data_IF_882582788772
#
_entry.id   IF_882582788772
#
_cell.length_a   1.000
_cell.length_b   1.000
_cell.length_c   1.000
_cell.angle_alpha   90.00
_cell.angle_beta   90.00
_cell.angle_gamma   90.00
#
_symmetry.space_group_name_H-M   'P 1'
#
loop_
_entity.id
_entity.type
_entity.pdbx_description
1 polymer ?
#
# COMPACT_ATOMS: atom_id res chain seq x y z
N UNK A 1 15.95 8.74 -5.10
CA UNK A 1 14.48 7.70 -4.67
C UNK A 1 14.76 7.28 -3.63
N UNK A 2 13.79 7.49 -2.68
CA UNK A 2 13.72 6.35 -1.24
C UNK A 2 12.28 6.58 -1.07
N UNK A 3 12.00 5.42 -0.39
CA UNK A 3 10.60 5.42 0.04
C UNK A 3 10.83 5.87 1.84
N UNK A 4 9.85 6.04 2.44
CA UNK A 4 10.16 6.59 3.70
C UNK A 4 9.05 6.80 4.68
N UNK A 5 9.03 5.55 5.57
CA UNK A 5 7.45 5.60 6.42
C UNK A 5 7.16 6.72 7.01
N UNK A 6 6.10 7.06 7.20
CA UNK A 6 5.48 8.43 7.67
C UNK A 6 5.00 8.08 9.16
N UNK A 7 5.56 8.73 10.12
CA UNK A 7 4.98 8.26 12.06
C UNK A 7 3.62 8.96 11.71
N UNK A 8 2.38 8.43 12.36
CA UNK A 8 1.62 8.96 12.32
C UNK A 8 1.23 10.28 13.22
N UNK A 9 2.22 10.85 14.05
CA UNK A 9 2.64 12.14 14.30
C UNK A 9 2.47 13.30 13.22
N UNK A 10 2.90 12.54 12.16
CA UNK A 10 3.66 13.20 10.54
C UNK A 10 2.64 12.94 9.45
N UNK A 11 1.34 12.45 9.38
CA UNK A 11 -0.09 12.34 8.87
C UNK A 11 -0.21 13.82 8.40
N UNK A 12 0.05 14.53 9.18
CA UNK A 12 -1.05 15.53 9.02
C UNK A 12 -0.49 16.66 8.01
N UNK A 13 1.04 15.97 7.58
CA UNK A 13 1.96 17.23 7.08
C UNK A 13 1.45 16.45 5.80
N UNK A 14 1.47 15.28 5.29
CA UNK A 14 1.31 14.67 3.92
C UNK A 14 0.34 14.02 3.63
N UNK A 15 -0.79 14.13 4.30
CA UNK A 15 -2.40 13.37 4.03
C UNK A 15 -2.96 14.23 2.70
N UNK A 16 -2.69 15.83 2.85
CA UNK A 16 -3.78 16.16 1.16
C UNK A 16 -2.20 15.88 0.20
N UNK A 17 -1.18 15.29 0.22
CA UNK A 17 -0.38 15.13 -0.90
C UNK A 17 -0.73 13.54 -1.04
N UNK A 18 -1.34 12.90 -0.55
CA UNK A 18 -1.21 10.99 -0.33
C UNK A 18 -2.70 10.61 -0.80
N UNK A 19 -4.08 11.52 -0.16
CA UNK A 19 -5.43 11.30 -0.17
C UNK A 19 -6.13 11.10 -1.81
N UNK A 20 -5.01 11.38 -2.72
CA UNK A 20 -6.21 11.82 -3.94
C UNK A 20 -5.53 10.27 -4.31
N UNK A 21 -4.06 10.03 -4.55
CA UNK A 21 -3.86 8.52 -4.67
C UNK A 21 -4.84 7.03 -4.10
N UNK A 22 -4.63 7.61 -2.76
CA UNK A 22 -5.55 6.48 -1.97
C UNK A 22 -6.56 6.07 -2.82
N UNK A 23 -7.56 7.29 -2.51
CA UNK A 23 -8.78 6.91 -2.99
C UNK A 23 -9.14 6.40 -4.19
N UNK A 24 -7.78 6.91 -5.53
CA UNK A 24 -8.12 6.24 -6.68
C UNK A 24 -7.64 5.16 -6.66
N UNK A 25 -6.88 4.64 -5.98
CA UNK A 25 -6.59 3.33 -5.62
C UNK A 25 -7.31 2.37 -4.92
N UNK A 26 -7.89 2.62 -3.91
CA UNK A 26 -9.42 2.17 -3.43
C UNK A 26 -10.32 1.81 -4.17
N UNK A 27 -10.99 3.22 -5.53
CA UNK A 27 -11.60 2.62 -6.65
C UNK A 27 -11.42 1.67 -7.31
N UNK A 28 -10.22 1.43 -7.90
CA UNK A 28 -9.46 0.66 -8.72
C UNK A 28 -9.64 -1.04 -7.71
N UNK A 29 -9.65 -0.97 -6.98
CA UNK A 29 -9.64 -2.16 -5.81
C UNK A 29 -10.99 -2.67 -5.37
N UNK A 30 -12.28 -2.17 -5.72
CA UNK A 30 -13.60 -2.54 -5.75
C UNK A 30 -14.13 -2.28 -4.74
N UNK A 31 -13.85 -0.65 -4.35
CA UNK A 31 -14.43 0.08 -3.20
C UNK A 31 -14.72 -1.07 -1.72
N UNK A 32 -13.73 -1.70 -1.13
CA UNK A 32 -13.60 -1.94 0.00
C UNK A 32 -14.14 -1.41 1.09
N UNK A 33 -12.89 -0.25 1.02
CA UNK A 33 -13.12 0.90 1.83
C UNK A 33 -12.96 2.28 1.42
N UNK A 34 -12.62 3.60 2.13
CA UNK A 34 -12.15 4.54 2.39
C UNK A 34 -11.26 5.29 2.29
N UNK A 35 -10.51 6.22 2.29
CA UNK A 35 -9.56 6.88 2.84
C UNK A 35 -9.78 7.70 3.99
N UNK A 36 -11.44 7.62 4.73
CA UNK A 36 -11.02 7.97 5.67
C UNK A 36 -10.72 6.97 6.54
N UNK A 37 -11.27 5.28 6.43
CA UNK A 37 -10.87 4.64 7.36
C UNK A 37 -9.14 4.23 7.33
N UNK A 38 -8.90 4.81 6.12
CA UNK A 38 -7.35 4.44 6.06
C UNK A 38 -6.41 5.31 7.38
N UNK A 39 -6.86 6.54 6.67
CA UNK A 39 -6.52 7.67 7.85
C UNK A 39 -6.80 6.95 9.33
N UNK A 40 -7.43 6.63 9.94
CA UNK A 40 -8.04 6.60 11.34
C UNK A 40 -7.19 5.25 11.44
N UNK A 41 -7.29 4.52 10.60
CA UNK A 41 -6.08 2.79 10.81
C UNK A 41 -4.94 3.49 11.30
N UNK A 42 -4.31 4.50 10.15
CA UNK A 42 -2.78 5.36 10.34
C UNK A 42 -2.49 5.52 11.99
N UNK A 43 -3.60 6.51 12.17
CA UNK A 43 -3.80 7.38 13.36
C UNK A 43 -3.56 6.46 14.60
N UNK A 44 -4.33 5.31 14.66
CA UNK A 44 -4.00 4.12 15.44
C UNK A 44 -3.02 3.37 15.62
N UNK A 45 -1.84 3.68 14.49
CA UNK A 45 -0.76 2.36 13.95
C UNK A 45 -0.76 1.31 14.19
N UNK A 46 -2.11 1.21 13.35
CA UNK A 46 -2.47 -0.28 12.93
C UNK A 46 -1.84 -0.03 11.04
N UNK A 47 -2.08 0.62 10.61
CA UNK A 47 -1.80 0.42 9.25
C UNK A 47 -0.57 1.50 9.04
N UNK A 48 0.95 1.62 8.08
CA UNK A 48 1.33 1.98 7.92
C UNK A 48 1.76 3.02 6.66
N UNK A 49 2.11 4.25 6.88
CA UNK A 49 2.01 5.00 5.38
C UNK A 49 3.52 5.10 5.25
N UNK A 50 3.97 4.96 3.99
CA UNK A 50 5.03 5.21 2.79
C UNK A 50 4.55 5.66 1.84
N UNK A 51 5.96 6.90 1.99
CA UNK A 51 5.94 8.04 0.26
C UNK A 51 7.23 7.68 -0.20
N UNK A 52 7.09 7.67 -1.49
CA UNK A 52 8.12 7.44 -2.70
C UNK A 52 8.20 9.11 -2.80
N UNK A 53 9.95 8.96 -2.58
CA UNK A 53 10.21 10.54 -2.58
C UNK A 53 11.88 10.70 -2.88
N UNK A 54 11.57 11.65 -4.17
CA UNK A 54 12.91 12.15 -4.51
C UNK A 54 13.20 13.37 -4.00
N UNK A 55 14.24 13.09 -3.11
CA UNK A 55 14.95 14.64 -2.48
C UNK A 55 16.02 15.77 -3.69
N UNK A 56 16.29 14.97 -4.83
CA UNK A 56 17.12 15.78 -5.64
C UNK A 56 15.99 17.26 -6.66
N UNK A 57 14.56 16.79 -6.19
CA UNK A 57 13.63 17.82 -7.05
C UNK A 57 13.28 18.80 -5.88
N UNK A 58 13.35 20.38 -6.94
CA UNK A 58 12.98 21.08 -5.96
C UNK A 58 11.35 21.28 -4.91
N UNK A 59 10.71 21.39 -5.82
CA UNK A 59 9.46 21.33 -5.42
C UNK A 59 9.02 20.11 -4.69
N UNK A 60 7.96 20.43 -4.07
CA UNK A 60 7.57 19.35 -2.77
C UNK A 60 6.75 18.30 -3.85
N UNK A 61 5.99 18.96 -4.73
CA UNK A 61 4.66 18.47 -5.37
C UNK A 61 5.78 17.46 -6.56
N UNK A 62 6.61 17.67 -7.20
CA UNK A 62 7.73 16.80 -8.13
C UNK A 62 8.99 15.77 -7.00
N UNK A 63 8.90 16.39 -5.56
CA UNK A 63 9.57 15.05 -4.95
C UNK A 63 8.75 13.65 -4.98
N UNK A 64 7.44 13.88 -4.49
CA UNK A 64 6.63 12.91 -4.43
C UNK A 64 6.00 12.49 -5.62
N UNK A 65 6.23 10.57 -5.75
CA UNK A 65 6.37 9.89 -6.40
C UNK A 65 4.86 9.00 -6.52
N UNK A 66 4.57 8.53 -4.94
CA UNK A 66 3.56 7.17 -4.66
C UNK A 66 3.44 7.33 -3.24
N UNK A 67 2.61 6.43 -3.41
CA UNK A 67 2.29 6.48 -1.87
C UNK A 67 1.88 4.93 -1.60
N UNK A 68 2.74 4.11 -0.34
CA UNK A 68 2.24 2.73 -0.10
C UNK A 68 1.74 2.54 1.09
N UNK A 69 0.77 1.57 1.55
CA UNK A 69 -0.18 1.69 2.48
C UNK A 69 0.47 -0.35 3.02
N UNK A 70 0.50 -0.54 3.97
CA UNK A 70 1.05 -1.67 4.38
C UNK A 70 -0.13 -2.19 5.90
N UNK A 71 0.11 -3.04 6.39
CA UNK A 71 -0.42 -3.53 7.26
C UNK A 71 -0.42 -5.11 7.86
N UNK A 72 0.38 -4.76 9.26
CA UNK A 72 0.21 -6.45 9.72
C UNK A 72 -0.23 -7.33 10.28
N UNK A 73 -0.54 -8.21 9.50
CA UNK A 73 -1.76 -9.02 9.73
C UNK A 73 -1.17 -10.30 10.77
N UNK A 74 -1.45 -10.71 11.98
CA UNK A 74 -1.23 -11.66 12.66
C UNK A 74 -2.33 -12.75 12.51
N UNK A 75 -2.45 -13.52 12.14
CA UNK A 75 -3.31 -15.08 11.69
C UNK A 75 -2.64 -15.98 12.87
N UNK A 76 -3.56 -17.44 12.87
CA UNK A 76 -2.89 -18.72 14.10
C UNK A 76 -1.67 -18.70 13.52
N UNK A 77 -1.23 -18.76 12.23
CA UNK A 77 0.06 -19.55 11.75
C UNK A 77 0.74 -19.22 10.98
N UNK A 78 0.58 -17.66 10.48
CA UNK A 78 0.99 -16.77 9.98
C UNK A 78 1.31 -15.33 10.26
N UNK A 79 2.39 -14.67 10.29
CA UNK A 79 2.08 -13.35 10.20
C UNK A 79 2.42 -12.81 9.20
N UNK A 80 1.97 -12.20 8.70
CA UNK A 80 2.35 -10.87 7.17
C UNK A 80 2.19 -9.79 7.70
N UNK A 81 3.24 -8.89 6.42
CA UNK A 81 3.31 -7.56 5.95
C UNK A 81 2.23 -7.81 5.09
N UNK A 82 0.96 -7.37 4.58
CA UNK A 82 0.20 -7.17 3.79
C UNK A 82 0.43 -5.49 3.29
N UNK A 83 0.76 -5.19 1.79
CA UNK A 83 1.25 -4.30 1.14
C UNK A 83 -0.65 -3.95 0.20
N UNK A 84 -1.24 -2.97 0.89
CA UNK A 84 -3.04 -2.85 1.00
C UNK A 84 -2.89 -2.06 -0.12
N UNK A 85 -1.92 -0.95 -0.15
CA UNK A 85 -1.69 0.19 -1.68
C UNK A 85 -1.01 0.42 -1.81
N UNK A 86 -0.68 0.10 -3.14
CA UNK A 86 0.82 0.48 -4.06
C UNK A 86 0.46 1.61 -5.04
N UNK A 87 0.55 2.39 -5.02
CA UNK A 87 0.46 3.57 -6.23
C UNK A 87 1.40 4.77 -6.40
N UNK A 88 1.14 5.05 -7.74
CA UNK A 88 2.34 6.14 -8.14
C UNK A 88 2.63 6.79 -9.42
N UNK A 89 3.27 7.60 -9.77
CA UNK A 89 3.70 8.17 -11.16
C UNK A 89 5.13 7.33 -11.01
N UNK A 90 5.50 7.04 -12.68
CA UNK A 90 6.52 6.62 -12.99
C UNK A 90 7.04 5.61 -12.09
N UNK A 91 6.51 4.13 -12.01
CA UNK A 91 6.81 3.43 -10.97
C UNK A 91 8.12 2.48 -11.78
N UNK A 92 8.47 2.41 -12.30
CA UNK A 92 9.81 1.87 -13.10
C UNK A 92 11.37 2.71 -12.34
N UNK A 93 10.52 3.70 -11.80
CA UNK A 93 11.75 4.50 -11.15
C UNK A 93 11.68 4.22 -9.38
N UNK A 94 10.62 3.53 -8.99
CA UNK A 94 10.76 3.01 -7.52
C UNK A 94 10.99 2.01 -6.92
N UNK A 95 9.63 1.00 -8.17
CA UNK A 95 9.28 -0.71 -7.77
C UNK A 95 9.99 -1.36 -7.08
N UNK A 96 11.62 -1.16 -7.32
CA UNK A 96 12.54 -1.69 -6.66
C UNK A 96 12.97 -1.71 -5.09
N UNK A 97 12.48 -0.51 -5.01
CA UNK A 97 12.10 -0.47 -3.53
C UNK A 97 11.38 -0.46 -2.55
N UNK A 98 10.16 -1.55 -3.81
CA UNK A 98 9.26 -2.35 -2.53
C UNK A 98 9.78 -3.14 -1.98
N UNK A 99 10.90 -3.80 -2.00
CA UNK A 99 12.20 -5.11 -1.43
C UNK A 99 12.36 -4.15 -0.30
N UNK A 100 12.36 -2.90 0.08
CA UNK A 100 12.34 -2.47 1.68
C UNK A 100 11.28 -2.77 2.78
N UNK A 101 10.46 -2.68 2.09
CA UNK A 101 9.14 -3.32 3.03
C UNK A 101 9.73 -4.79 3.27
N UNK A 102 10.22 -5.03 3.10
CA UNK A 102 10.26 -6.69 3.19
C UNK A 102 11.27 -6.40 4.57
N UNK A 103 12.49 -6.07 4.60
CA UNK A 103 13.38 -5.59 5.94
C UNK A 103 12.74 -4.74 7.36
N UNK A 104 11.15 -4.16 6.71
CA UNK A 104 10.22 -3.47 7.60
C UNK A 104 9.60 -4.74 8.30
N UNK A 105 9.30 -5.72 7.31
CA UNK A 105 8.46 -6.67 8.02
C UNK A 105 9.66 -7.76 8.53
N UNK A 106 10.67 -8.50 7.82
CA UNK A 106 11.67 -9.05 8.76
C UNK A 106 11.60 -8.52 10.65
N UNK A 107 11.66 -7.19 10.59
CA UNK A 107 12.26 -6.74 11.63
C UNK A 107 10.72 -6.73 12.90
N UNK A 108 9.51 -6.86 12.39
CA UNK A 108 8.80 -6.79 12.66
C UNK A 108 7.71 -8.61 12.82
N UNK A 109 9.20 -9.31 12.41
CA UNK A 109 8.86 -10.71 13.04
C UNK A 109 7.95 -11.34 11.75
N UNK A 110 7.46 -10.70 10.83
CA UNK A 110 6.74 -11.18 9.99
C UNK A 110 7.34 -12.32 9.11
N UNK A 111 6.92 -13.60 8.57
CA UNK A 111 7.02 -14.30 7.95
C UNK A 111 6.72 -15.06 6.67
N UNK A 112 6.07 -13.51 6.08
CA UNK A 112 5.38 -13.41 4.90
C UNK A 112 5.16 -12.14 4.52
N UNK A 113 5.04 -11.87 3.19
CA UNK A 113 4.57 -11.08 2.49
C UNK A 113 3.52 -11.45 1.71
N UNK A 114 2.41 -10.40 1.94
CA UNK A 114 0.85 -10.43 0.79
C UNK A 114 1.29 -8.99 -0.09
N UNK A 115 0.73 -9.46 -1.36
CA UNK A 115 0.44 -7.96 -1.88
C UNK A 115 -1.46 -8.07 -2.65
N UNK A 116 -2.14 -7.18 -1.82
CA UNK A 116 -3.57 -7.43 -2.77
C UNK A 116 -3.26 -6.13 -4.12
N UNK A 117 -3.84 -6.94 -5.07
CA UNK A 117 -3.32 -5.79 -6.43
C UNK A 117 -3.72 -6.29 -7.52
N UNK A 118 -4.44 -5.05 -8.50
CA UNK A 118 -4.45 -5.14 -9.92
C UNK A 118 -3.29 -6.34 -10.61
N UNK A 119 -3.89 -7.44 -11.14
CA UNK A 119 -2.98 -8.00 -12.12
C UNK A 119 -1.63 -7.34 -12.97
N UNK A 120 -1.95 -6.23 -12.95
CA UNK A 120 -0.50 -5.43 -13.71
C UNK A 120 0.44 -5.98 -12.83
N UNK A 121 0.57 -6.18 -11.67
CA UNK A 121 1.22 -5.88 -10.43
C UNK A 121 1.78 -7.07 -10.38
N UNK A 122 1.56 -8.40 -11.02
CA UNK A 122 1.56 -9.61 -10.88
C UNK A 122 2.82 -10.38 -11.85
N UNK A 123 3.14 -9.66 -12.74
CA UNK A 123 4.64 -9.98 -13.45
C UNK A 123 6.07 -8.75 -13.18
N UNK A 124 5.40 -7.71 -11.73
CA UNK A 124 6.47 -7.36 -11.30
C UNK A 124 7.12 -7.68 -10.22
N UNK A 125 5.97 -8.35 -9.45
CA UNK A 125 6.39 -9.19 -7.92
C UNK A 125 7.02 -10.43 -8.06
N UNK A 126 6.75 -10.84 -9.62
CA UNK A 126 6.89 -12.32 -9.99
C UNK A 126 8.17 -12.82 -9.69
N UNK A 127 9.19 -11.60 -10.23
CA UNK A 127 10.77 -11.24 -10.56
C UNK A 127 11.36 -11.03 -9.21
N UNK A 128 10.54 -10.87 -8.13
CA UNK A 128 10.81 -10.83 -6.50
C UNK A 128 10.23 -11.83 -5.88
N UNK A 129 10.52 -12.88 -6.49
CA UNK A 129 9.66 -14.13 -6.00
C UNK A 129 8.26 -14.40 -5.43
N UNK A 130 7.34 -13.29 -5.60
CA UNK A 130 6.16 -13.31 -5.14
C UNK A 130 5.08 -14.02 -5.94
N UNK A 131 4.16 -14.98 -5.90
CA UNK A 131 3.60 -15.95 -6.30
C UNK A 131 2.17 -15.81 -6.18
N UNK A 132 0.94 -15.87 -7.23
CA UNK A 132 -0.24 -15.72 -6.86
C UNK A 132 -0.35 -17.11 -6.01
N UNK A 133 -1.46 -17.01 -4.80
CA UNK A 133 -1.87 -17.80 -4.38
C UNK A 133 -3.34 -18.21 -3.98
N UNK A 134 -3.97 -17.03 -4.44
CA UNK A 134 -5.69 -17.10 -4.30
C UNK A 134 -6.12 -16.35 -5.26
N UNK A 135 -7.53 -16.14 -5.84
CA UNK A 135 -8.18 -15.72 -6.57
C UNK A 135 -9.44 -15.29 -5.66
N UNK A 136 -9.75 -13.76 -5.93
CA UNK A 136 -11.11 -13.87 -4.99
C UNK A 136 -12.23 -13.44 -5.97
N UNK A 137 -13.49 -14.37 -6.41
CA UNK A 137 -14.21 -14.02 -6.79
C UNK A 137 -15.45 -13.73 -6.18
N UNK A 138 -16.17 -12.48 -6.75
CA UNK A 138 -16.90 -11.52 -6.32
C UNK A 138 -18.39 -11.72 -7.25
N UNK A 139 -19.34 -11.99 -6.23
CA UNK A 139 -20.41 -11.51 -7.54
C UNK A 139 -21.91 -10.92 -6.20
N UNK A 140 -22.17 -9.34 -7.17
CA UNK A 140 -23.04 -8.36 -6.48
C UNK A 140 -24.37 -9.15 -6.37
N UNK A 141 -25.13 -9.08 -4.85
CA UNK A 141 -26.17 -9.43 -4.66
C UNK A 141 -27.14 -8.52 -4.34
N UNK A 142 -28.23 -8.93 -5.41
CA UNK A 142 -29.58 -7.88 -5.05
C UNK A 142 -30.33 -8.20 -3.90
N UNK A 143 -31.11 -7.06 -3.13
CA UNK A 143 -32.27 -7.29 -2.54
C UNK A 143 -33.71 -6.87 -3.26
N UNK A 144 -34.24 -8.29 -3.03
CA UNK A 144 -35.45 -8.79 -3.68
C UNK A 144 -36.43 -7.74 -4.01
N UNK A 145 -36.39 -6.09 -3.05
CA UNK A 145 -37.16 -5.25 -3.80
C UNK A 145 -36.17 -4.52 -4.67
N UNK A 146 -35.05 -4.65 -5.22
CA UNK A 146 -34.06 -3.63 -6.16
C UNK A 146 -34.34 -4.18 -7.76
#
# INVERSE_FOLDING_TARGET
>A
MNIVEIPASNLKDVWNLVKKDIDQALNYSGNYTDSEFVLEQLKQNKFQLWVLWDKSKQATIDKYYGVVVTEIIQRKLRRSCNIFIVTGRHRQKWQHLISELENFAIKNECNCMELFARSGWEKIMKIKNYKRTHVVLEKQLKKENE
#
